data_IF_343077587926
#
_entry.id   IF_343077587926
#
_cell.length_a   1.000
_cell.length_b   1.000
_cell.length_c   1.000
_cell.angle_alpha   90.00
_cell.angle_beta   90.00
_cell.angle_gamma   90.00
#
_symmetry.space_group_name_H-M   'P 1'
#
loop_
_entity.id
_entity.type
_entity.pdbx_description
1 polymer ?
#
# COMPACT_ATOMS: atom_id res chain seq x y z
N UNK A 1 17.55 22.73 -52.08
CA UNK A 1 17.29 22.06 -51.23
C UNK A 1 15.85 22.32 -50.86
N UNK A 2 14.74 21.20 -51.51
CA UNK A 2 15.02 19.74 -51.50
C UNK A 2 14.45 19.51 -50.24
N UNK A 3 13.34 19.30 -49.07
CA UNK A 3 12.14 18.23 -50.25
C UNK A 3 10.56 18.59 -49.45
N UNK A 4 9.35 18.26 -49.88
CA UNK A 4 8.36 18.37 -49.83
C UNK A 4 7.47 17.38 -48.33
N UNK A 5 6.57 17.41 -47.89
CA UNK A 5 6.08 16.77 -47.80
C UNK A 5 4.09 17.46 -47.41
N UNK A 6 3.33 16.74 -48.52
CA UNK A 6 1.68 17.11 -48.40
C UNK A 6 1.35 15.56 -48.28
N UNK A 7 0.36 15.55 -47.50
CA UNK A 7 -1.12 15.39 -47.42
C UNK A 7 -1.40 14.03 -47.15
N UNK A 8 -2.62 13.69 -46.24
CA UNK A 8 -3.38 12.18 -46.46
C UNK A 8 -3.14 11.05 -45.56
N UNK A 9 -3.53 10.47 -44.85
CA UNK A 9 -4.66 9.52 -44.86
C UNK A 9 -5.33 9.67 -44.01
N UNK A 10 -6.66 9.16 -43.43
CA UNK A 10 -7.85 8.64 -42.60
C UNK A 10 -7.77 7.03 -42.12
N UNK A 11 -8.32 7.72 -40.97
CA UNK A 11 -8.59 6.32 -39.88
C UNK A 11 -7.59 5.14 -39.19
N UNK A 12 -8.27 4.96 -37.67
CA UNK A 12 -8.27 4.17 -36.84
C UNK A 12 -6.91 2.93 -36.88
N UNK A 13 -5.83 3.39 -36.02
CA UNK A 13 -4.88 2.45 -35.05
C UNK A 13 -4.00 2.99 -34.64
N UNK A 14 -4.41 4.07 -33.45
CA UNK A 14 -3.75 4.40 -32.54
C UNK A 14 -4.18 4.18 -31.12
N UNK A 15 -5.31 2.98 -30.64
CA UNK A 15 -5.78 2.68 -29.60
C UNK A 15 -4.66 1.21 -29.22
N UNK A 16 -4.62 0.46 -30.26
CA UNK A 16 -4.37 -0.93 -29.89
C UNK A 16 -2.70 -0.75 -29.73
N UNK A 17 -1.69 -0.07 -29.66
CA UNK A 17 0.01 -0.22 -29.85
C UNK A 17 0.16 0.50 -28.09
N UNK A 18 -0.88 1.46 -27.49
CA UNK A 18 -0.52 2.01 -26.24
C UNK A 18 -0.64 0.52 -24.80
N UNK A 19 -2.06 0.17 -25.15
CA UNK A 19 -2.28 -0.88 -23.96
C UNK A 19 -1.29 -2.55 -24.15
N UNK A 20 -0.95 -2.32 -25.65
CA UNK A 20 0.41 -4.07 -25.79
C UNK A 20 1.11 -3.42 -25.44
N UNK A 21 2.46 -2.15 -25.44
CA UNK A 21 3.56 -1.64 -24.71
C UNK A 21 3.38 -1.95 -23.01
N UNK A 22 2.61 -1.45 -22.67
CA UNK A 22 2.09 -1.13 -20.62
C UNK A 22 1.71 -2.80 -20.35
N UNK A 23 1.19 -3.96 -21.37
CA UNK A 23 1.32 -5.19 -20.81
C UNK A 23 2.53 -6.15 -21.14
N UNK A 24 2.82 -5.76 -22.09
CA UNK A 24 4.38 -6.15 -22.05
C UNK A 24 5.90 -6.28 -21.30
N UNK A 25 5.38 -4.76 -20.74
CA UNK A 25 6.26 -4.39 -19.58
C UNK A 25 6.08 -4.95 -18.03
N UNK A 26 4.85 -5.22 -18.09
CA UNK A 26 4.47 -6.44 -16.45
C UNK A 26 3.89 -7.08 -16.32
N UNK A 27 4.33 -8.75 -17.59
CA UNK A 27 4.16 -9.49 -17.99
C UNK A 27 5.30 -10.42 -18.32
N UNK A 28 6.30 -11.04 -17.30
CA UNK A 28 7.72 -11.98 -18.37
C UNK A 28 7.00 -12.90 -19.20
N UNK A 29 7.46 -12.57 -20.60
CA UNK A 29 7.26 -13.52 -22.04
C UNK A 29 7.85 -14.96 -21.81
N UNK A 30 6.15 -15.61 -21.41
CA UNK A 30 6.60 -17.21 -21.71
C UNK A 30 6.59 -17.32 -23.24
N UNK A 31 7.29 -18.65 -23.63
CA UNK A 31 7.06 -19.15 -24.80
C UNK A 31 6.55 -20.43 -24.49
N UNK A 32 4.60 -20.63 -24.82
CA UNK A 32 4.03 -21.64 -24.53
C UNK A 32 3.29 -21.23 -26.07
N UNK A 33 3.01 -22.99 -26.36
CA UNK A 33 2.52 -23.35 -27.98
C UNK A 33 1.19 -23.14 -27.53
N UNK A 34 0.19 -21.48 -28.46
CA UNK A 34 -1.03 -22.11 -28.19
C UNK A 34 -2.04 -22.42 -28.81
N UNK A 35 -3.60 -22.77 -27.80
CA UNK A 35 -4.73 -22.10 -28.61
C UNK A 35 -5.28 -21.33 -27.38
N UNK A 36 -6.17 -20.81 -27.30
CA UNK A 36 -7.54 -19.82 -27.69
C UNK A 36 -8.38 -20.25 -26.45
N UNK A 37 -9.23 -19.80 -25.74
CA UNK A 37 -9.98 -18.60 -25.91
C UNK A 37 -10.95 -17.72 -25.05
N UNK A 38 -11.23 -17.07 -24.45
CA UNK A 38 -12.45 -16.37 -23.83
C UNK A 38 -12.76 -16.63 -22.32
N UNK A 39 -12.51 -15.27 -21.75
CA UNK A 39 -13.28 -14.30 -22.01
C UNK A 39 -14.39 -14.43 -20.33
N UNK A 40 -15.02 -13.79 -19.38
CA UNK A 40 -15.98 -13.74 -18.69
C UNK A 40 -16.92 -12.79 -18.76
N UNK A 41 -18.02 -12.62 -18.37
CA UNK A 41 -18.74 -12.81 -17.01
C UNK A 41 -19.68 -13.22 -17.09
N UNK A 42 -20.43 -13.92 -15.74
CA UNK A 42 -21.57 -13.56 -14.81
C UNK A 42 -22.90 -12.50 -15.36
N UNK A 43 -23.63 -13.54 -13.73
CA UNK A 43 -25.09 -13.27 -13.79
C UNK A 43 -26.50 -13.87 -14.60
N UNK A 44 -27.12 -14.50 -14.24
CA UNK A 44 -28.32 -13.85 -13.59
C UNK A 44 -29.18 -15.15 -13.04
N UNK A 45 -29.51 -15.05 -11.66
CA UNK A 45 -30.89 -15.91 -10.90
C UNK A 45 -30.97 -16.81 -10.14
N UNK A 46 -31.47 -16.70 -8.95
CA UNK A 46 -32.20 -17.40 -8.16
C UNK A 46 -32.58 -17.09 -6.80
N UNK A 47 -33.79 -16.25 -6.41
CA UNK A 47 -34.81 -15.74 -5.74
C UNK A 47 -35.16 -17.41 -4.79
N UNK A 48 -34.95 -17.66 -3.92
CA UNK A 48 -35.70 -18.08 -2.40
C UNK A 48 -34.84 -18.72 -1.13
N UNK A 49 -35.64 -18.61 -0.45
CA UNK A 49 -34.66 -18.90 0.57
C UNK A 49 -34.85 -19.91 1.40
N UNK A 50 -33.65 -20.28 2.00
CA UNK A 50 -33.19 -21.67 2.97
C UNK A 50 -32.53 -20.65 4.26
N UNK A 51 -33.47 -21.51 5.52
CA UNK A 51 -33.28 -21.27 6.94
C UNK A 51 -31.59 -22.38 7.17
N UNK A 52 -30.81 -21.58 6.87
CA UNK A 52 -29.23 -22.22 7.80
C UNK A 52 -29.59 -21.70 8.95
N UNK A 53 -30.07 -23.28 9.72
CA UNK A 53 -29.65 -22.90 11.54
C UNK A 53 -27.94 -21.69 11.74
N UNK A 54 -28.82 -20.74 12.28
CA UNK A 54 -27.14 -19.76 12.93
C UNK A 54 -27.28 -20.63 13.76
N UNK A 55 -26.16 -21.33 14.00
CA UNK A 55 -24.81 -21.85 14.58
C UNK A 55 -24.35 -20.28 15.04
N UNK A 56 -24.68 -19.37 16.23
CA UNK A 56 -24.32 -19.09 17.60
C UNK A 56 -22.61 -19.71 17.28
N UNK A 57 -21.82 -18.87 16.43
CA UNK A 57 -20.64 -18.82 16.19
C UNK A 57 -20.13 -17.88 17.25
N UNK A 58 -20.30 -18.46 18.33
CA UNK A 58 -19.35 -17.75 19.44
C UNK A 58 -18.19 -17.23 18.67
N UNK A 59 -18.29 -15.91 18.59
CA UNK A 59 -16.80 -15.42 18.09
C UNK A 59 -16.13 -14.99 19.10
N UNK A 60 -15.36 -16.36 19.47
CA UNK A 60 -13.90 -16.04 20.38
C UNK A 60 -13.36 -14.98 20.27
N UNK A 61 -13.70 -14.04 21.36
CA UNK A 61 -12.88 -12.42 21.52
C UNK A 61 -11.53 -12.64 21.44
N UNK A 62 -10.74 -12.57 20.36
CA UNK A 62 -9.41 -12.79 20.35
C UNK A 62 -8.50 -11.79 21.09
N UNK A 63 -7.80 -12.19 21.89
CA UNK A 63 -6.92 -11.35 22.59
C UNK A 63 -6.06 -10.55 21.97
N UNK A 64 -6.40 -9.00 22.30
CA UNK A 64 -5.87 -7.81 22.19
C UNK A 64 -4.11 -7.88 21.84
N UNK A 65 -3.69 -7.65 20.67
CA UNK A 65 -2.20 -7.48 21.12
C UNK A 65 -1.95 -6.26 21.93
N UNK A 66 -1.23 -6.69 23.23
CA UNK A 66 -0.62 -5.59 24.02
C UNK A 66 0.85 -4.51 23.28
N UNK A 67 0.87 -4.85 22.28
CA UNK A 67 2.50 -4.14 21.96
C UNK A 67 1.58 -3.02 21.54
N UNK A 68 0.44 -2.24 20.68
CA UNK A 68 0.30 -1.40 20.55
C UNK A 68 0.43 -0.31 21.44
N UNK A 69 -1.10 -0.55 22.08
CA UNK A 69 -0.68 0.32 23.39
C UNK A 69 0.47 0.43 24.21
N UNK A 70 1.59 -0.54 23.90
CA UNK A 70 2.85 -0.30 25.02
C UNK A 70 3.49 0.81 24.40
N UNK A 71 3.66 1.04 22.55
CA UNK A 71 4.56 1.11 21.85
C UNK A 71 3.87 2.79 22.06
N UNK A 72 2.70 2.91 22.25
CA UNK A 72 2.03 4.63 21.98
C UNK A 72 2.58 5.19 23.73
N UNK A 73 2.36 3.98 24.68
CA UNK A 73 2.77 4.91 25.80
C UNK A 73 4.56 5.36 25.86
N UNK A 74 5.06 4.49 25.36
CA UNK A 74 6.85 4.97 25.05
C UNK A 74 7.05 6.29 24.39
N UNK A 75 6.15 6.24 23.11
CA UNK A 75 5.88 7.17 22.56
C UNK A 75 5.25 8.71 23.20
N UNK A 76 4.35 8.79 23.57
CA UNK A 76 4.09 9.74 24.45
C UNK A 76 5.01 10.45 25.75
N UNK A 77 5.12 9.36 26.79
CA UNK A 77 5.87 9.37 27.63
C UNK A 77 7.31 9.89 27.32
N UNK A 78 8.01 8.26 27.34
CA UNK A 78 9.81 8.43 27.58
C UNK A 78 9.99 9.15 25.96
N UNK A 79 9.41 8.93 25.14
CA UNK A 79 10.35 9.43 23.57
C UNK A 79 9.55 10.75 23.10
N UNK A 80 8.75 11.36 23.90
CA UNK A 80 7.68 12.89 23.13
C UNK A 80 8.66 13.65 22.64
N UNK A 81 10.29 13.65 23.19
CA UNK A 81 10.93 14.76 22.75
C UNK A 81 11.23 14.74 20.88
N UNK A 82 11.77 12.95 20.90
CA UNK A 82 11.84 12.83 19.66
C UNK A 82 10.39 12.77 18.49
N UNK A 83 9.15 12.41 19.37
CA UNK A 83 8.28 12.69 18.57
C UNK A 83 7.80 14.21 18.18
N UNK A 84 8.43 15.47 18.95
CA UNK A 84 8.46 16.54 18.66
C UNK A 84 8.77 16.76 17.59
N UNK A 85 10.40 16.64 17.83
CA UNK A 85 11.33 16.42 16.70
C UNK A 85 10.93 15.96 15.69
N UNK A 86 10.43 14.66 15.17
CA UNK A 86 9.68 14.27 14.17
C UNK A 86 8.57 14.88 13.41
N UNK A 87 7.62 15.40 13.99
CA UNK A 87 6.41 16.19 13.69
C UNK A 87 6.92 17.49 13.48
N UNK A 88 8.17 18.49 13.90
CA UNK A 88 8.81 19.54 13.39
C UNK A 88 9.34 19.23 12.04
N UNK A 89 9.87 18.17 11.88
CA UNK A 89 10.60 18.06 10.54
C UNK A 89 9.38 17.67 9.54
N UNK A 90 8.34 17.06 9.79
CA UNK A 90 7.34 17.18 8.42
C UNK A 90 6.54 18.04 8.81
N UNK A 91 6.43 19.01 8.94
CA UNK A 91 5.36 20.56 9.34
C UNK A 91 6.42 21.22 8.32
N UNK A 92 8.41 21.20 8.47
CA UNK A 92 8.92 21.90 7.60
C UNK A 92 8.60 21.47 5.86
N UNK A 93 9.08 20.42 5.65
CA UNK A 93 8.75 19.73 4.50
C UNK A 93 7.55 19.39 3.97
N UNK A 94 6.25 19.35 4.41
CA UNK A 94 5.52 19.61 4.01
C UNK A 94 4.73 21.15 3.89
N UNK A 95 5.48 21.89 4.38
CA UNK A 95 5.43 23.68 4.34
C UNK A 95 6.35 23.65 3.18
N UNK A 96 6.78 23.03 2.37
CA UNK A 96 7.99 23.02 1.40
C UNK A 96 8.92 24.16 2.03
N UNK A 97 9.49 24.62 3.09
CA UNK A 97 10.22 25.21 3.70
C UNK A 97 11.74 24.41 3.92
N UNK A 98 11.31 22.78 3.78
CA UNK A 98 12.62 22.00 3.96
C UNK A 98 13.81 22.42 2.62
N UNK A 99 14.78 21.94 2.99
CA UNK A 99 16.07 22.07 1.96
C UNK A 99 15.63 20.90 0.93
N UNK A 100 16.15 21.11 -0.30
CA UNK A 100 16.09 20.47 -1.64
C UNK A 100 15.88 18.77 -1.07
N UNK A 101 15.07 17.96 -1.16
CA UNK A 101 14.98 16.53 -0.97
C UNK A 101 15.68 16.31 0.58
N UNK A 102 15.14 17.26 1.25
CA UNK A 102 14.69 16.88 2.65
C UNK A 102 13.66 16.14 3.02
N UNK A 103 14.17 15.12 3.85
CA UNK A 103 13.21 14.04 4.29
C UNK A 103 13.17 13.78 5.66
N UNK A 104 12.43 13.13 6.71
CA UNK A 104 12.03 13.03 7.90
C UNK A 104 13.01 11.72 8.38
N UNK A 105 13.43 11.11 7.73
CA UNK A 105 13.86 9.81 7.87
C UNK A 105 15.36 9.62 9.34
N UNK A 106 15.98 10.43 9.02
CA UNK A 106 16.83 10.86 10.52
C UNK A 106 15.57 10.81 11.85
N UNK A 107 14.53 11.56 11.23
CA UNK A 107 13.75 11.59 13.38
C UNK A 107 13.19 10.76 13.38
N UNK A 108 12.50 9.85 12.37
CA UNK A 108 11.76 8.98 12.61
C UNK A 108 12.33 7.60 13.32
N UNK A 109 14.00 7.22 12.72
CA UNK A 109 14.95 6.48 13.64
C UNK A 109 15.44 6.88 14.53
N UNK A 110 14.95 8.35 15.07
CA UNK A 110 15.08 8.54 16.61
C UNK A 110 14.06 8.05 17.15
N UNK A 111 13.05 8.51 16.92
CA UNK A 111 11.71 7.60 16.89
C UNK A 111 11.87 6.38 17.54
N UNK A 112 11.81 5.33 16.67
CA UNK A 112 11.77 4.30 16.79
C UNK A 112 12.83 3.76 17.78
N UNK A 113 14.11 4.09 17.42
CA UNK A 113 15.52 3.90 18.23
C UNK A 113 15.13 3.99 19.75
N UNK A 114 14.41 4.98 20.34
CA UNK A 114 13.81 4.86 21.67
C UNK A 114 12.73 4.16 21.76
N UNK A 115 11.30 4.36 21.36
CA UNK A 115 10.42 3.45 21.69
C UNK A 115 10.61 1.64 21.48
N UNK A 116 11.43 1.15 20.34
CA UNK A 116 12.00 -0.05 20.90
C UNK A 116 12.85 -0.32 22.01
N UNK A 117 13.81 0.56 22.38
CA UNK A 117 14.42 0.71 23.88
C UNK A 117 13.35 0.42 24.66
N UNK A 118 12.09 1.05 24.89
CA UNK A 118 11.46 1.26 25.71
C UNK A 118 10.18 0.28 25.81
N UNK A 119 9.80 -0.06 24.56
CA UNK A 119 8.90 -0.81 24.83
C UNK A 119 9.13 -2.75 24.22
N UNK A 120 10.28 -3.09 23.77
CA UNK A 120 10.87 -4.33 23.56
C UNK A 120 10.65 -4.55 25.28
N UNK A 121 11.05 -4.53 26.21
CA UNK A 121 11.45 -5.53 27.69
C UNK A 121 9.84 -5.54 27.95
N UNK A 122 8.80 -4.35 27.38
CA UNK A 122 7.52 -4.46 28.39
C UNK A 122 6.79 -5.28 27.82
N UNK A 123 6.94 -5.40 26.57
CA UNK A 123 6.07 -6.59 25.16
C UNK A 123 6.44 -7.96 25.65
N UNK A 124 7.88 -8.12 25.65
CA UNK A 124 8.11 -9.92 25.88
C UNK A 124 7.91 -9.80 27.58
N UNK A 125 7.42 -9.35 28.22
CA UNK A 125 7.14 -9.84 29.75
C UNK A 125 5.66 -10.12 29.54
N UNK A 126 4.71 -9.77 28.75
CA UNK A 126 3.45 -9.97 28.13
C UNK A 126 3.44 -11.48 27.56
N UNK A 127 4.44 -11.74 26.18
CA UNK A 127 4.60 -12.98 25.94
C UNK A 127 5.30 -13.89 26.62
N UNK A 128 6.00 -13.75 27.29
CA UNK A 128 6.59 -14.58 28.10
C UNK A 128 5.95 -15.47 28.97
#
# INVERSE_FOLDING_TARGET
MAIENQASTLEESTSTSLFSNFVSFFVPTAHAEAPEESEEPAEEGSDEPEEKEEEEEEEEEEPEDPAPAIREECEQKTCAEHVHHFKHCQEKVEAGKGFPGEDCVEEFFHVLHCVDQCAAPKIFKKLA
#
